data_IF_148879108052
#
_entry.id   IF_148879108052
#
_cell.length_a   1.000
_cell.length_b   1.000
_cell.length_c   1.000
_cell.angle_alpha   90.00
_cell.angle_beta   90.00
_cell.angle_gamma   90.00
#
_symmetry.space_group_name_H-M   'P 1'
#
loop_
_entity.id
_entity.type
_entity.pdbx_description
1 polymer ?
#
# COMPACT_ATOMS: atom_id res chain seq x y z
N UNK A 1 12.71 -3.64 -14.86
CA UNK A 1 11.28 -2.60 -14.67
C UNK A 1 11.75 -1.52 -13.34
N UNK A 2 11.51 -0.35 -14.22
CA UNK A 2 11.78 1.05 -13.50
C UNK A 2 10.85 1.48 -12.18
N UNK A 3 11.04 1.29 -10.94
CA UNK A 3 10.18 1.73 -10.09
C UNK A 3 9.48 3.31 -10.49
N UNK A 4 8.26 3.40 -9.69
CA UNK A 4 7.43 4.90 -9.83
C UNK A 4 8.60 5.47 -8.62
N UNK A 5 8.92 6.47 -9.72
CA UNK A 5 9.54 7.59 -8.42
C UNK A 5 8.89 9.09 -8.16
N UNK A 6 8.82 8.86 -6.17
CA UNK A 6 8.20 9.47 -5.39
C UNK A 6 6.46 8.91 -5.75
N UNK A 7 6.37 7.45 -5.52
CA UNK A 7 4.79 6.88 -5.69
C UNK A 7 3.83 8.08 -4.58
N UNK A 8 2.77 7.75 -5.21
CA UNK A 8 1.57 7.90 -4.21
C UNK A 8 1.86 7.21 -2.95
N UNK A 9 0.96 7.82 -1.91
CA UNK A 9 0.76 6.92 -0.57
C UNK A 9 -0.66 5.55 -0.77
N UNK A 10 -0.21 4.41 -0.79
CA UNK A 10 -1.79 3.71 -1.61
C UNK A 10 -2.88 4.17 -0.86
N UNK A 11 -3.22 4.77 -0.26
CA UNK A 11 -4.41 5.20 0.66
C UNK A 11 -4.90 6.13 -0.48
N UNK A 12 -4.45 7.32 -1.14
CA UNK A 12 -4.61 8.15 -1.88
C UNK A 12 -4.82 7.35 -3.75
N UNK A 13 -4.59 6.58 -3.73
CA UNK A 13 -4.68 5.51 -5.05
C UNK A 13 -6.16 4.42 -4.59
N UNK A 14 -6.45 4.06 -3.33
CA UNK A 14 -7.32 4.13 -2.91
C UNK A 14 -8.82 4.67 -3.21
N UNK A 15 -8.71 5.91 -2.55
CA UNK A 15 -9.71 6.79 -2.66
C UNK A 15 -9.65 7.21 -3.64
N UNK A 16 -9.09 7.24 -4.67
CA UNK A 16 -8.86 8.20 -6.14
C UNK A 16 -9.74 7.36 -7.11
N UNK A 17 -8.99 5.84 -7.13
CA UNK A 17 -9.69 4.40 -8.00
C UNK A 17 -11.33 4.09 -7.64
N UNK A 18 -11.64 4.10 -6.17
CA UNK A 18 -12.57 3.35 -5.55
C UNK A 18 -13.40 3.93 -4.60
N UNK A 19 -13.42 4.72 -4.15
CA UNK A 19 -14.25 5.44 -3.36
C UNK A 19 -15.37 6.72 -3.67
N UNK A 20 -13.85 7.50 -4.47
CA UNK A 20 -14.53 8.96 -5.01
C UNK A 20 -15.81 8.37 -6.62
N UNK A 21 -14.85 7.38 -7.79
CA UNK A 21 -15.73 7.67 -8.56
C UNK A 21 -17.13 6.61 -8.10
N UNK A 22 -16.95 6.24 -7.26
CA UNK A 22 -18.79 5.88 -6.87
C UNK A 22 -19.13 5.98 -5.81
N UNK A 23 -18.85 7.38 -5.26
CA UNK A 23 -19.19 8.48 -4.22
C UNK A 23 -19.53 8.03 -2.89
N UNK A 24 -18.47 7.00 -3.01
CA UNK A 24 -18.79 6.20 -1.09
C UNK A 24 -18.21 6.94 -0.51
N UNK A 25 -19.07 7.01 0.98
CA UNK A 25 -18.41 7.48 2.30
C UNK A 25 -17.38 6.41 2.78
N UNK A 26 -16.99 7.25 3.77
CA UNK A 26 -15.76 6.31 4.54
C UNK A 26 -16.18 5.07 5.04
N UNK A 27 -17.78 5.38 5.87
CA UNK A 27 -18.34 4.58 6.63
C UNK A 27 -18.87 3.55 5.88
N UNK A 28 -19.35 3.70 4.94
CA UNK A 28 -20.12 2.71 3.67
C UNK A 28 -19.15 1.88 3.11
N UNK A 29 -17.22 2.51 2.93
CA UNK A 29 -17.02 1.65 2.35
C UNK A 29 -15.92 0.43 3.61
N UNK A 30 -15.64 1.29 4.44
CA UNK A 30 -15.73 0.60 5.84
C UNK A 30 -16.05 -0.74 6.10
N UNK A 31 -17.72 -0.98 5.93
CA UNK A 31 -18.68 -1.32 6.53
C UNK A 31 -18.44 -3.01 5.20
N UNK A 32 -18.45 -1.56 3.73
CA UNK A 32 -18.09 -3.00 2.82
C UNK A 32 -16.93 -4.15 2.54
N UNK A 33 -15.81 -3.44 3.66
CA UNK A 33 -14.44 -4.13 3.44
C UNK A 33 -14.69 -5.18 4.47
N UNK A 34 -15.49 -5.01 5.60
CA UNK A 34 -15.36 -5.67 7.28
C UNK A 34 -14.73 -4.96 8.04
N UNK A 35 -14.50 -3.63 7.96
CA UNK A 35 -12.95 -3.16 8.89
C UNK A 35 -13.70 -2.13 9.27
N UNK A 36 -12.96 -1.33 10.49
CA UNK A 36 -13.74 -0.08 11.51
C UNK A 36 -13.34 0.86 10.51
N UNK A 37 -14.46 1.97 10.61
CA UNK A 37 -14.26 3.25 9.97
C UNK A 37 -12.93 3.87 10.31
N UNK A 38 -12.37 3.48 11.75
CA UNK A 38 -11.03 4.15 12.20
C UNK A 38 -9.69 3.41 11.54
N UNK A 39 -9.89 2.16 10.66
CA UNK A 39 -8.68 1.40 10.40
C UNK A 39 -9.03 1.99 8.99
N UNK A 40 -10.42 1.88 8.01
CA UNK A 40 -9.86 2.60 6.77
C UNK A 40 -9.71 3.95 6.62
N UNK A 41 -10.23 4.72 7.31
CA UNK A 41 -9.63 6.30 7.34
C UNK A 41 -7.95 6.30 7.54
N UNK A 42 -7.34 5.49 8.47
CA UNK A 42 -5.96 5.36 8.94
C UNK A 42 -5.18 5.41 7.33
N UNK A 43 -5.78 4.29 6.99
CA UNK A 43 -5.42 4.29 5.75
C UNK A 43 -5.85 5.03 4.69
N UNK A 44 -6.42 5.63 4.15
CA UNK A 44 -6.80 6.59 3.31
C UNK A 44 -5.86 7.69 3.58
N UNK A 45 -5.72 8.15 5.10
CA UNK A 45 -5.10 9.41 5.41
C UNK A 45 -3.68 9.02 5.74
N UNK A 46 -3.03 8.21 5.31
CA UNK A 46 -1.25 7.71 4.99
C UNK A 46 -0.96 7.55 6.47
N UNK A 47 -2.00 7.64 7.28
CA UNK A 47 -0.91 6.65 8.69
C UNK A 47 -1.02 5.48 9.02
N UNK A 48 -1.56 4.65 8.01
CA UNK A 48 -1.56 3.01 7.73
C UNK A 48 -1.39 2.58 6.34
N UNK A 49 -0.38 1.46 6.38
CA UNK A 49 -0.57 0.96 5.18
C UNK A 49 -1.43 -0.34 4.64
N UNK A 50 -0.90 -1.07 3.27
CA UNK A 50 -1.87 -2.34 2.78
C UNK A 50 -1.19 -3.32 3.91
N UNK A 51 -2.08 -4.08 4.54
CA UNK A 51 -1.48 -5.32 5.30
C UNK A 51 -1.96 -6.09 3.71
N UNK A 52 -1.69 -7.45 4.20
CA UNK A 52 -1.90 -8.79 3.48
C UNK A 52 -3.50 -9.01 3.72
N UNK A 53 -3.91 -8.64 4.71
CA UNK A 53 -5.11 -8.90 4.92
C UNK A 53 -6.17 -8.14 4.32
N UNK A 54 -5.83 -6.82 4.16
CA UNK A 54 -6.62 -5.52 3.55
C UNK A 54 -6.12 -5.98 2.23
N UNK A 55 -4.75 -6.61 1.64
CA UNK A 55 -5.07 -6.49 0.34
C UNK A 55 -6.27 -7.24 -0.21
N UNK A 56 -6.29 -8.63 0.37
CA UNK A 56 -7.40 -9.28 0.55
C UNK A 56 -8.79 -9.09 0.21
N UNK A 57 -9.04 -8.22 1.07
CA UNK A 57 -10.45 -7.46 1.61
C UNK A 57 -10.67 -6.65 0.17
N UNK A 58 -9.32 -5.86 0.38
CA UNK A 58 -9.57 -4.72 -1.77
C UNK A 58 -9.81 -5.62 -2.78
N UNK A 59 -9.29 -6.73 -2.50
CA UNK A 59 -9.54 -7.26 -4.50
C UNK A 59 -10.56 -8.37 -4.07
N UNK A 60 -11.19 -8.71 -3.07
CA UNK A 60 -12.61 -9.01 -3.35
C UNK A 60 -13.57 -7.47 -3.46
N UNK A 61 -13.39 -6.60 -2.83
CA UNK A 61 -14.80 -5.62 -2.67
C UNK A 61 -14.58 -4.97 -4.03
N UNK A 62 -13.37 -4.30 -4.82
CA UNK A 62 -12.90 -3.48 -5.98
C UNK A 62 -12.29 -4.15 -7.07
N UNK A 63 -11.87 -5.57 -6.89
CA UNK A 63 -11.19 -6.12 -8.18
C UNK A 63 -9.76 -5.77 -7.69
N UNK A 64 -8.91 -6.34 -9.05
CA UNK A 64 -7.33 -6.30 -8.83
C UNK A 64 -6.78 -7.36 -7.60
N UNK A 65 -5.61 -8.02 -8.28
CA UNK A 65 -5.04 -9.21 -7.30
C UNK A 65 -4.95 -8.45 -6.20
N UNK A 66 -4.82 -9.16 -5.07
CA UNK A 66 -4.17 -8.91 -3.33
C UNK A 66 -2.58 -8.52 -3.86
N UNK A 67 -1.91 -9.35 -4.85
CA UNK A 67 -0.25 -9.07 -5.42
C UNK A 67 -0.09 -7.62 -5.83
N UNK A 68 -1.24 -7.18 -6.62
CA UNK A 68 -1.38 -5.71 -7.12
C UNK A 68 -1.71 -4.72 -6.22
N UNK A 69 -2.33 -4.97 -4.99
CA UNK A 69 -2.38 -3.73 -4.26
C UNK A 69 -1.34 -3.65 -3.25
N UNK A 70 -0.55 -4.91 -2.67
CA UNK A 70 1.07 -5.02 -1.73
C UNK A 70 1.89 -4.67 -2.83
N UNK A 71 1.44 -4.48 -4.52
CA UNK A 71 2.78 -3.74 -4.92
C UNK A 71 2.82 -2.58 -4.90
N UNK A 72 1.52 -1.68 -4.57
CA UNK A 72 1.20 -0.17 -4.49
C UNK A 72 2.69 -0.04 -3.01
N UNK A 73 1.84 -0.74 -2.13
CA UNK A 73 2.38 -0.44 -0.70
C UNK A 73 4.11 -1.06 -1.05
N UNK A 74 4.44 -1.69 -1.63
CA UNK A 74 5.88 -2.07 -1.87
C UNK A 74 6.59 -1.24 -2.41
N UNK A 75 6.43 -0.43 -3.84
CA UNK A 75 6.81 0.67 -4.29
C UNK A 75 6.72 2.32 -3.44
N UNK A 76 5.67 2.53 -2.68
CA UNK A 76 5.66 3.60 -1.80
C UNK A 76 6.82 3.10 -0.32
N UNK A 77 6.76 2.12 -0.14
CA UNK A 77 7.68 1.75 1.10
C UNK A 77 9.46 2.01 0.72
N UNK A 78 9.53 1.16 -0.21
CA UNK A 78 10.61 1.05 -0.80
C UNK A 78 11.26 2.85 -1.33
N UNK A 79 10.33 3.63 -1.91
CA UNK A 79 10.81 4.92 -2.35
C UNK A 79 11.46 5.39 -1.19
N UNK A 80 10.23 5.38 -0.09
CA UNK A 80 10.99 5.87 1.25
C UNK A 80 11.48 5.66 2.11
N UNK A 81 11.86 4.30 2.01
CA UNK A 81 13.09 3.79 2.69
C UNK A 81 14.49 4.27 1.89
N UNK A 82 14.02 4.50 0.44
CA UNK A 82 15.83 4.69 -0.39
C UNK A 82 16.27 6.54 -0.27
N UNK A 83 14.89 7.22 0.12
CA UNK A 83 15.42 8.46 0.42
C UNK A 83 16.38 8.54 1.88
N UNK A 84 16.24 7.58 2.83
CA UNK A 84 17.32 7.40 3.50
C UNK A 84 18.59 6.34 3.76
N UNK A 85 18.45 5.72 2.23
CA UNK A 85 19.39 4.62 2.30
C UNK A 85 20.83 5.08 2.55
N UNK A 86 21.59 6.26 2.73
CA UNK A 86 22.57 6.30 2.61
C UNK A 86 22.80 6.53 4.53
N UNK A 87 22.13 6.47 5.45
CA UNK A 87 21.91 6.69 6.76
C UNK A 87 21.91 5.09 7.45
N UNK A 88 21.84 3.68 6.26
CA UNK A 88 21.53 2.52 6.81
C UNK A 88 23.09 2.35 6.05
N UNK A 89 23.91 1.35 7.32
CA UNK A 89 25.31 0.64 7.21
C UNK A 89 25.14 -0.16 7.54
N UNK A 90 25.58 -0.76 6.93
CA UNK A 90 25.58 -2.45 6.50
C UNK A 90 26.78 -2.82 6.27
N UNK A 91 27.59 -3.70 6.74
CA UNK A 91 28.95 -4.45 6.10
C UNK A 91 28.39 -5.86 5.10
N UNK A 92 28.83 -5.25 3.68
CA UNK A 92 28.78 -5.89 2.77
C UNK A 92 29.57 -7.51 3.28
N UNK A 93 28.94 -9.12 2.84
CA UNK A 93 29.29 -9.88 2.93
C UNK A 93 29.45 -10.68 2.05
N UNK A 94 30.64 -11.12 1.40
CA UNK A 94 30.74 -11.88 0.25
C UNK A 94 29.67 -13.06 0.44
N UNK A 95 28.56 -13.69 -0.60
CA UNK A 95 28.10 -15.36 -0.26
C UNK A 95 28.61 -15.98 -1.38
N UNK A 96 28.75 -17.09 -1.30
CA UNK A 96 29.38 -18.08 -2.29
C UNK A 96 28.63 -18.60 -3.40
N UNK A 97 27.25 -17.91 -3.03
CA UNK A 97 26.42 -18.57 -4.39
C UNK A 97 25.17 -17.54 -4.56
N UNK A 98 24.45 -17.83 -5.50
CA UNK A 98 23.58 -16.33 -5.14
C UNK A 98 21.94 -17.17 -5.04
N UNK A 99 20.99 -16.59 -3.90
CA UNK A 99 20.34 -17.71 -3.38
C UNK A 99 18.98 -17.58 -4.37
#
# INVERSE_FOLDING_TARGET
>A
MSRMHNPPHPGEVIKELCIDPVKLTVTAAAEGLGVSRRTLSALLNGHAGISPDMAIRLSKAFGRSPESWLQLQLQYDLWQAEQRSEKIKVKHFPTPAPC
#
